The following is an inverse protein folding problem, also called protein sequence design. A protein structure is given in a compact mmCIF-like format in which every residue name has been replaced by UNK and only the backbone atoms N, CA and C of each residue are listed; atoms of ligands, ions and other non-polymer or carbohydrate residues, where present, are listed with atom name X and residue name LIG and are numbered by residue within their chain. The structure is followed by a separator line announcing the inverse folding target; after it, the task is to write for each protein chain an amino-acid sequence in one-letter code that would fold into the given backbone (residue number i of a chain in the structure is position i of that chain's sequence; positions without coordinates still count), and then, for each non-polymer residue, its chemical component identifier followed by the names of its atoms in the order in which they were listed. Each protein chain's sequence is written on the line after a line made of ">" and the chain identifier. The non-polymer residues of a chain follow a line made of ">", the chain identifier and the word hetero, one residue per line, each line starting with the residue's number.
data_IF_115139609642
#
_entry.id   IF_115139609642
#
_cell.length_a   1.000
_cell.length_b   1.000
_cell.length_c   1.000
_cell.angle_alpha   90.00
_cell.angle_beta   90.00
_cell.angle_gamma   90.00
#
_symmetry.space_group_name_H-M   'P 1'
#
loop_
_entity.id
_entity.type
_entity.pdbx_description
1 polymer ?
#
# COMPACT_ATOMS: atom_id res chain seq x y z
N UNK A 1 22.56 16.90 31.11
CA UNK A 1 21.61 16.46 30.08
C UNK A 1 22.13 16.17 28.81
N UNK A 2 21.90 14.34 29.14
CA UNK A 2 22.70 13.52 27.89
C UNK A 2 22.01 13.69 26.82
N UNK A 3 22.27 14.13 25.40
CA UNK A 3 21.33 14.59 23.94
C UNK A 3 22.03 13.44 23.50
N UNK A 4 20.75 12.20 23.91
CA UNK A 4 21.20 10.93 22.92
C UNK A 4 20.71 11.41 21.33
N UNK A 5 21.82 11.80 20.64
CA UNK A 5 22.13 11.55 19.37
C UNK A 5 21.99 9.76 18.80
N UNK A 6 20.58 9.59 18.65
CA UNK A 6 20.06 8.65 17.66
C UNK A 6 20.30 8.97 16.60
N UNK A 7 21.42 8.32 15.72
CA UNK A 7 21.47 8.58 14.69
C UNK A 7 19.66 8.36 13.69
N UNK A 8 19.37 9.56 13.31
CA UNK A 8 18.50 9.90 12.56
C UNK A 8 18.52 9.02 11.19
N UNK A 9 18.68 7.53 11.68
CA UNK A 9 18.21 6.72 10.29
C UNK A 9 16.80 6.20 10.43
N UNK A 10 16.14 7.58 9.37
CA UNK A 10 14.89 7.47 9.07
C UNK A 10 14.43 6.21 8.10
N UNK A 11 13.96 5.01 8.36
CA UNK A 11 13.23 3.51 8.08
C UNK A 11 12.44 4.10 6.84
N UNK A 12 12.88 3.58 5.67
CA UNK A 12 11.76 4.03 4.76
C UNK A 12 10.30 3.29 5.18
N UNK A 13 9.12 3.77 5.06
CA UNK A 13 8.07 3.18 4.84
C UNK A 13 7.18 3.62 4.12
N UNK A 14 5.64 2.86 4.37
CA UNK A 14 4.64 3.52 3.55
C UNK A 14 3.93 3.59 4.44
N UNK A 15 2.92 4.44 4.62
CA UNK A 15 1.64 5.28 5.14
C UNK A 15 0.62 4.82 4.45
N UNK A 16 -0.19 3.81 4.84
CA UNK A 16 -1.01 3.60 3.99
C UNK A 16 -2.38 3.42 4.84
N UNK A 17 -3.62 3.88 4.27
CA UNK A 17 -4.87 5.25 4.67
C UNK A 17 -5.79 4.29 3.68
N UNK A 18 -7.29 4.08 4.38
CA UNK A 18 -7.77 4.15 5.71
C UNK A 18 -7.19 2.39 6.29
N UNK A 19 -7.15 2.84 7.83
CA UNK A 19 -6.39 1.28 8.51
C UNK A 19 -8.19 0.58 8.39
N UNK A 20 -8.98 1.11 8.51
CA UNK A 20 -10.14 0.15 8.58
C UNK A 20 -11.06 1.00 8.00
N UNK A 21 -12.12 0.67 6.91
CA UNK A 21 -13.73 1.14 6.31
C UNK A 21 -14.57 0.63 6.18
N UNK A 22 -15.58 0.61 6.39
CA UNK A 22 -16.58 0.00 5.86
C UNK A 22 -17.73 0.96 4.52
N UNK A 23 -17.88 0.13 3.61
CA UNK A 23 -18.79 0.64 2.67
C UNK A 23 -19.72 -0.21 1.85
N UNK A 24 -20.91 0.35 1.43
CA UNK A 24 -21.90 -0.19 1.04
C UNK A 24 -21.74 -1.01 -0.51
N UNK A 25 -22.55 -2.02 -0.94
CA UNK A 25 -22.39 -2.77 -2.24
C UNK A 25 -22.62 -1.27 -3.45
N UNK A 26 -21.81 -1.70 -4.44
CA UNK A 26 -22.22 -0.84 -5.42
C UNK A 26 -21.53 0.88 -5.09
N UNK A 27 -20.68 0.91 -3.90
CA UNK A 27 -20.03 1.89 -3.83
C UNK A 27 -18.49 1.67 -3.90
N UNK A 28 -17.63 2.97 -4.22
CA UNK A 28 -16.45 2.60 -4.17
C UNK A 28 -15.78 3.38 -3.29
N UNK A 29 -14.11 2.55 -3.30
CA UNK A 29 -13.23 2.95 -2.45
C UNK A 29 -11.65 3.08 -2.44
N UNK A 30 -11.35 4.08 -2.16
CA UNK A 30 -9.98 5.02 -2.32
C UNK A 30 -9.16 4.32 -1.66
N UNK A 31 -7.45 3.57 -1.48
CA UNK A 31 -6.91 3.02 -0.33
C UNK A 31 -5.57 3.57 -1.17
N UNK A 32 -4.99 5.05 -0.43
CA UNK A 32 -4.03 5.53 -0.52
C UNK A 32 -2.74 5.34 0.44
N UNK A 33 -1.56 5.37 0.01
CA UNK A 33 -0.29 5.16 -0.39
C UNK A 33 0.63 5.62 -0.52
N UNK A 34 1.71 6.29 0.68
CA UNK A 34 2.51 7.03 0.71
C UNK A 34 4.04 7.04 1.15
N UNK A 35 5.01 6.69 0.16
CA UNK A 35 6.32 6.11 1.15
C UNK A 35 6.81 7.35 1.44
N UNK A 36 7.18 7.28 2.65
CA UNK A 36 8.26 8.33 3.66
C UNK A 36 9.66 7.57 3.37
N UNK A 37 10.25 8.68 3.95
CA UNK A 37 11.43 8.66 4.48
C UNK A 37 12.63 7.79 3.71
N UNK A 38 12.18 7.86 2.06
CA UNK A 38 13.07 6.86 1.23
C UNK A 38 13.64 8.15 0.58
N UNK A 39 15.21 8.08 0.94
CA UNK A 39 16.04 9.15 0.02
C UNK A 39 15.78 8.28 -1.51
N UNK A 40 15.48 7.35 -2.07
CA UNK A 40 15.48 6.90 -3.31
C UNK A 40 14.10 7.41 -4.15
N UNK A 41 13.69 7.50 -5.33
CA UNK A 41 12.28 7.70 -6.07
C UNK A 41 11.62 6.63 -5.97
N UNK A 42 10.19 6.97 -5.98
CA UNK A 42 8.94 6.13 -6.18
C UNK A 42 9.44 4.78 -7.39
N UNK A 43 9.22 3.83 -6.69
CA UNK A 43 9.26 2.36 -7.82
C UNK A 43 8.39 1.52 -8.45
N UNK A 44 8.71 0.85 -8.75
CA UNK A 44 6.81 -0.02 -9.05
C UNK A 44 6.46 -0.42 -8.27
N UNK A 45 4.97 0.12 -8.29
CA UNK A 45 4.29 -0.05 -7.25
C UNK A 45 3.41 -1.63 -6.99
N UNK A 46 3.43 -2.44 -6.11
CA UNK A 46 2.21 -3.87 -6.51
C UNK A 46 1.40 -3.41 -5.41
N UNK A 47 -0.10 -4.45 -5.32
CA UNK A 47 -1.34 -4.46 -4.81
C UNK A 47 -1.33 -5.92 -4.13
N UNK A 48 -2.09 -6.06 -2.91
CA UNK A 48 -2.39 -7.50 -2.43
C UNK A 48 -3.64 -7.35 -1.52
N UNK A 49 -4.29 -8.79 -1.78
CA UNK A 49 -5.71 -8.50 -1.34
C UNK A 49 -5.24 -9.83 -0.22
N UNK A 50 -6.36 -9.74 1.10
CA UNK A 50 -6.17 -11.20 1.71
C UNK A 50 -7.57 -11.15 1.68
N UNK A 51 -8.75 -12.12 1.37
CA UNK A 51 -10.05 -11.93 1.48
C UNK A 51 -10.32 -12.25 3.21
N UNK A 52 -11.79 -11.62 3.43
CA UNK A 52 -12.38 -12.37 4.48
C UNK A 52 -12.76 -13.71 4.94
N UNK A 53 -11.84 -14.73 5.69
CA UNK A 53 -11.87 -15.77 6.03
C UNK A 53 -10.67 -16.45 5.24
N UNK A 54 -10.27 -16.02 4.22
CA UNK A 54 -8.64 -16.59 3.19
C UNK A 54 -7.96 -16.84 4.99
N UNK A 55 -6.72 -17.36 4.19
CA UNK A 55 -5.21 -17.47 5.09
C UNK A 55 -4.36 -17.08 4.04
N UNK A 56 -4.49 -16.81 3.11
CA UNK A 56 -3.49 -16.34 1.39
C UNK A 56 -3.82 -15.20 1.11
N UNK A 57 -2.89 -14.74 0.90
CA UNK A 57 -2.42 -13.44 0.02
C UNK A 57 -2.31 -13.55 -1.18
N UNK A 58 -2.94 -12.43 -1.98
CA UNK A 58 -3.31 -12.61 -3.56
C UNK A 58 -2.76 -11.03 -4.21
N UNK A 59 -2.38 -11.83 -5.29
CA UNK A 59 -1.57 -9.94 -5.89
C UNK A 59 -3.28 -9.55 -6.64
N UNK A 60 -3.50 -8.48 -6.43
CA UNK A 60 -4.25 -7.72 -7.20
C UNK A 60 -3.94 -7.10 -8.87
N UNK A 61 -4.54 -7.41 -9.67
CA UNK A 61 -4.49 -6.96 -11.38
C UNK A 61 -4.71 -5.86 -11.33
N UNK A 62 -4.10 -5.01 -11.64
CA UNK A 62 -4.61 -3.55 -12.14
C UNK A 62 -5.47 -3.43 -13.35
N UNK A 63 -6.26 -2.48 -13.40
CA UNK A 63 -7.48 -2.81 -14.68
C UNK A 63 -9.02 -2.81 -14.16
N UNK A 64 -9.86 -2.59 -15.49
CA UNK A 64 -11.18 -3.19 -14.82
C UNK A 64 -11.63 -2.21 -13.74
N UNK A 65 -12.29 -2.42 -12.57
CA UNK A 65 -12.83 -1.74 -11.50
C UNK A 65 -11.59 -1.68 -10.61
N UNK A 66 -10.03 -1.98 -10.64
CA UNK A 66 -9.80 -1.49 -9.88
C UNK A 66 -8.38 -0.51 -10.67
N UNK A 67 -8.80 0.76 -10.29
CA UNK A 67 -7.75 1.96 -10.78
C UNK A 67 -6.71 2.36 -9.62
N UNK A 68 -5.60 2.27 -10.29
CA UNK A 68 -4.57 2.86 -9.69
C UNK A 68 -4.24 4.09 -9.99
N UNK A 69 -3.48 5.02 -9.48
CA UNK A 69 -2.97 6.40 -9.82
C UNK A 69 -1.87 6.55 -8.86
N UNK A 70 -0.83 7.00 -9.37
CA UNK A 70 0.57 7.61 -9.42
C UNK A 70 1.02 8.86 -9.19
N UNK A 71 1.64 9.18 -7.88
CA UNK A 71 2.59 9.95 -8.05
C UNK A 71 3.72 10.01 -7.87
N UNK A 72 4.95 10.70 -8.77
CA UNK A 72 5.42 10.02 -8.57
C UNK A 72 6.49 11.00 -7.82
N UNK A 73 6.31 12.40 -7.39
CA UNK A 73 6.67 13.94 -6.84
C UNK A 73 6.41 13.36 -5.66
N UNK A 74 5.33 13.29 -4.93
CA UNK A 74 4.79 13.05 -3.94
C UNK A 74 4.61 11.65 -3.31
N UNK A 75 5.69 10.78 -4.06
CA UNK A 75 5.96 9.23 -3.76
C UNK A 75 4.57 8.86 -3.08
N UNK A 76 3.72 9.02 -3.92
CA UNK A 76 1.99 8.78 -3.31
C UNK A 76 1.58 8.16 -4.74
N UNK A 77 1.03 6.79 -4.44
CA UNK A 77 0.18 5.71 -4.98
C UNK A 77 -1.61 5.43 -4.37
N UNK A 78 -2.20 5.51 -4.99
CA UNK A 78 -3.64 4.75 -4.51
C UNK A 78 -4.40 3.69 -5.56
N UNK A 79 -4.96 3.05 -4.90
CA UNK A 79 -6.01 2.05 -6.12
C UNK A 79 -7.57 2.58 -5.52
N UNK A 80 -8.17 2.58 -6.49
CA UNK A 80 -10.06 3.11 -6.19
C UNK A 80 -10.25 2.12 -7.01
N UNK A 81 -10.87 1.16 -5.75
CA UNK A 81 -12.00 0.02 -5.68
C UNK A 81 -13.28 0.47 -6.75
N UNK A 82 -13.91 0.13 -7.58
CA UNK A 82 -15.03 0.70 -8.23
C UNK A 82 -16.37 -0.35 -7.48
N UNK A 83 -17.45 -0.35 -7.33
CA UNK A 83 -18.31 -1.05 -7.67
C UNK A 83 -18.49 -2.03 -6.98
N UNK A 84 -18.11 -2.24 -5.27
CA UNK A 84 -17.96 -2.86 -4.83
C UNK A 84 -18.83 -4.06 -4.44
N UNK A 85 -18.58 -5.28 -4.21
CA UNK A 85 -19.83 -6.25 -3.68
C UNK A 85 -18.76 -6.79 -2.10
N UNK A 86 -20.29 -7.41 -1.78
CA UNK A 86 -19.47 -8.54 -0.26
C UNK A 86 -18.25 -9.44 -0.54
N UNK A 87 -18.06 -9.85 -1.54
CA UNK A 87 -16.81 -10.27 -2.17
C UNK A 87 -15.48 -9.71 -2.40
N UNK A 88 -15.36 -8.31 -2.39
CA UNK A 88 -14.30 -6.98 -2.06
C UNK A 88 -13.86 -7.39 -0.82
N UNK A 89 -14.45 -7.67 0.58
CA UNK A 89 -14.11 -7.81 2.20
C UNK A 89 -13.19 -8.25 2.12
N UNK A 90 -12.48 -8.02 2.93
CA UNK A 90 -10.80 -8.42 3.20
C UNK A 90 -9.96 -7.19 3.81
N UNK A 91 -8.49 -7.30 3.97
CA UNK A 91 -7.54 -6.67 4.42
C UNK A 91 -6.54 -6.55 2.63
N UNK A 92 -6.72 -5.47 2.75
CA UNK A 92 -5.62 -4.82 1.22
C UNK A 92 -4.63 -4.43 1.88
N UNK A 93 -3.47 -4.98 1.21
CA UNK A 93 -2.18 -3.66 1.17
C UNK A 93 -1.74 -2.98 0.27
N UNK A 94 -0.97 -2.09 0.10
CA UNK A 94 0.16 -1.18 -1.03
C UNK A 94 1.62 -1.87 -0.87
N UNK A 95 2.22 -2.22 -1.95
CA UNK A 95 3.99 -1.97 -1.63
C UNK A 95 4.45 -0.96 -2.85
N UNK A 96 5.29 -0.74 -2.21
CA UNK A 96 6.54 -0.14 -3.64
C UNK A 96 7.77 -1.49 -3.76
N UNK A 97 7.93 -2.09 -4.79
CA UNK A 97 9.53 -2.49 -5.69
C UNK A 97 10.32 -1.61 -5.70
N UNK A 98 11.41 -1.65 -5.33
CA UNK A 98 12.60 -0.97 -5.96
C UNK A 98 12.96 -1.19 -7.04
N UNK A 99 13.18 -0.79 -8.19
CA UNK A 99 13.97 -0.82 -9.30
C UNK A 99 14.70 -0.24 -9.08
N UNK A 100 16.07 -1.07 -9.34
CA UNK A 100 16.89 -0.29 -9.87
C UNK A 100 18.17 -0.40 -8.40
N UNK A 101 19.04 -1.42 -8.17
CA UNK A 101 20.66 -1.28 -8.00
C UNK A 101 21.02 -0.68 -6.58
N UNK A 102 20.46 0.45 -5.77
CA UNK A 102 20.83 0.81 -5.04
C UNK A 102 20.37 0.72 -3.54
N UNK A 103 19.70 -0.66 -3.65
CA UNK A 103 18.72 -1.06 -2.42
C UNK A 103 20.16 -2.62 -2.08
N UNK A 104 20.80 -2.47 -1.05
CA UNK A 104 21.94 -3.80 -0.79
C UNK A 104 20.88 -4.99 -0.80
N UNK A 105 21.57 -5.84 -1.60
CA UNK A 105 20.80 -7.32 -2.01
C UNK A 105 19.75 -8.06 -1.40
N UNK A 106 18.58 -7.75 -2.06
CA UNK A 106 17.87 -9.25 -1.58
C UNK A 106 16.75 -8.56 -1.26
N UNK A 107 15.25 -8.13 -1.87
CA UNK A 107 14.14 -8.90 -1.46
C UNK A 107 13.25 -7.77 0.04
N UNK A 108 13.14 -6.71 -0.32
CA UNK A 108 12.48 -5.87 0.78
C UNK A 108 11.50 -5.11 -0.24
N UNK A 109 10.35 -5.43 -0.89
CA UNK A 109 8.89 -4.44 -0.99
C UNK A 109 8.82 -3.78 0.52
N UNK A 110 8.57 -2.76 0.34
CA UNK A 110 8.06 -2.26 1.71
C UNK A 110 6.49 -1.89 1.34
N UNK A 111 5.68 -2.88 2.49
CA UNK A 111 4.37 -2.55 2.78
C UNK A 111 3.84 -1.42 3.19
N UNK A 112 2.80 -1.24 3.25
CA UNK A 112 1.85 -0.98 4.75
C UNK A 112 1.31 -1.68 5.29
N UNK A 113 0.75 -1.39 6.16
CA UNK A 113 0.06 -2.15 7.60
C UNK A 113 -1.36 -2.85 6.36
N UNK A 114 -2.03 -1.91 5.65
CA UNK A 114 -3.07 -2.73 5.33
C UNK A 114 -4.61 -1.96 5.82
N UNK A 115 -5.41 -2.21 4.84
CA UNK A 115 -6.76 -1.46 5.21
C UNK A 115 -8.07 -2.75 5.31
N UNK A 116 -8.26 -2.92 6.71
CA UNK A 116 -9.39 -3.39 6.82
C UNK A 116 -10.89 -2.98 5.91
N UNK A 117 -11.26 -3.75 5.16
CA UNK A 117 -12.51 -3.20 4.38
C UNK A 117 -13.78 -4.44 4.71
N UNK A 118 -14.87 -3.75 5.14
CA UNK A 118 -15.88 -4.57 5.32
C UNK A 118 -17.04 -4.25 4.24
N UNK A 119 -17.47 -4.94 3.39
CA UNK A 119 -18.34 -4.90 2.92
C UNK A 119 -19.81 -5.38 2.85
#
# INVERSE_FOLDING_TARGET
>A
VLLALLPYVFTARVDQTPRSVTKETGESLTINCVLRDASYALGSTCWYRKKSGSTNEESISKGGRYVETVNSGSKSFSLRINDLTVEDGGTYRCGVRCDYGYCDSAHYAKCGDGTAVTV
#
